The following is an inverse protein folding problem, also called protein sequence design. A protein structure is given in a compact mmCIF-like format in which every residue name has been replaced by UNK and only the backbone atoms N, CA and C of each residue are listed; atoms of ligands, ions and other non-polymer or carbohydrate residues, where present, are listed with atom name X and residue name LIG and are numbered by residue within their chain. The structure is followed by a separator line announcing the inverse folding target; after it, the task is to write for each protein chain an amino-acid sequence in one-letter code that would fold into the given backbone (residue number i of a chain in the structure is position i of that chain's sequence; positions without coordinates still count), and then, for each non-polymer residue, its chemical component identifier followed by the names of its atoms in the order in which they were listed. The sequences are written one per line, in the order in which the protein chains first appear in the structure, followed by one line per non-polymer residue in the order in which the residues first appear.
data_IF_421204698146
#
_entry.id   IF_421204698146
#
_cell.length_a   1.000
_cell.length_b   1.000
_cell.length_c   1.000
_cell.angle_alpha   90.00
_cell.angle_beta   90.00
_cell.angle_gamma   90.00
#
_symmetry.space_group_name_H-M   'P 1'
#
loop_
_entity.id
_entity.type
_entity.pdbx_description
1 polymer ?
#
# COMPACT_ATOMS: atom_id res chain seq x y z
N UNK A 1 23.02 11.29 0.73
CA UNK A 1 22.38 10.93 -0.97
C UNK A 1 21.78 10.02 -0.34
N UNK A 2 20.73 9.95 -0.53
CA UNK A 2 19.69 8.29 -0.30
C UNK A 2 19.60 7.91 -1.76
N UNK A 3 20.31 7.07 -2.05
CA UNK A 3 20.59 6.01 -3.45
C UNK A 3 18.96 5.53 -3.46
N UNK A 4 17.95 5.51 -3.53
CA UNK A 4 16.87 4.87 -4.19
C UNK A 4 17.15 4.21 -5.70
N UNK A 5 17.87 3.26 -4.79
CA UNK A 5 18.30 1.82 -5.79
C UNK A 5 16.90 0.75 -6.33
N UNK A 6 15.93 1.25 -6.96
CA UNK A 6 15.07 0.71 -7.69
C UNK A 6 15.49 -0.58 -7.49
N UNK A 7 14.78 -1.82 -6.33
CA UNK A 7 15.69 -3.18 -6.07
C UNK A 7 14.97 -3.94 -7.42
N UNK A 8 15.81 -5.00 -8.38
CA UNK A 8 15.92 -5.14 -9.41
C UNK A 8 14.85 -6.68 -8.72
N UNK A 9 14.36 -6.84 -8.41
CA UNK A 9 13.71 -7.83 -7.44
C UNK A 9 12.24 -7.40 -7.68
N UNK A 10 11.62 -5.96 -7.30
CA UNK A 10 10.07 -5.27 -7.17
C UNK A 10 9.65 -6.03 -8.87
N UNK A 11 10.76 -5.82 -9.71
CA UNK A 11 10.47 -5.84 -11.41
C UNK A 11 10.55 -7.23 -11.61
N UNK A 12 11.10 -8.25 -10.96
CA UNK A 12 11.12 -9.43 -11.41
C UNK A 12 9.83 -9.99 -11.01
N UNK A 13 8.97 -10.05 -9.58
CA UNK A 13 8.14 -10.85 -9.02
C UNK A 13 7.10 -10.26 -9.72
N UNK A 14 6.82 -9.90 -10.91
CA UNK A 14 5.41 -9.34 -11.93
C UNK A 14 5.87 -9.66 -13.29
N UNK A 15 7.21 -9.55 -13.69
CA UNK A 15 7.24 -10.58 -14.92
C UNK A 15 6.86 -11.88 -15.07
N UNK A 16 6.94 -12.93 -14.35
CA UNK A 16 6.40 -13.90 -14.32
C UNK A 16 5.16 -14.66 -14.20
N UNK A 17 4.09 -14.03 -14.01
CA UNK A 17 3.11 -14.27 -14.66
C UNK A 17 2.35 -14.48 -16.50
N UNK A 18 3.35 -15.23 -16.71
CA UNK A 18 3.11 -15.13 -18.41
C UNK A 18 3.18 -16.37 -18.91
N UNK A 19 2.24 -17.22 -18.19
CA UNK A 19 2.16 -18.87 -19.45
C UNK A 19 0.88 -18.77 -19.06
N UNK A 20 -0.26 -19.07 -19.62
CA UNK A 20 -1.52 -19.60 -19.63
C UNK A 20 -1.62 -21.62 -19.48
N UNK A 21 -1.12 -21.74 -18.49
CA UNK A 21 -1.67 -23.13 -17.95
C UNK A 21 -2.46 -23.47 -17.02
N UNK A 22 -3.35 -24.26 -17.45
CA UNK A 22 -4.72 -24.32 -16.71
C UNK A 22 -3.92 -25.29 -15.03
N UNK A 23 -3.66 -24.69 -14.21
CA UNK A 23 -3.02 -24.61 -12.79
C UNK A 23 -4.11 -25.06 -11.97
N UNK A 24 -4.82 -26.08 -11.75
CA UNK A 24 -5.97 -26.51 -10.64
C UNK A 24 -4.65 -25.21 -9.28
N UNK A 25 -4.52 -24.50 -8.31
CA UNK A 25 -4.35 -24.16 -7.45
C UNK A 25 -4.15 -25.04 -6.53
N UNK A 26 -3.29 -25.67 -6.04
CA UNK A 26 -3.54 -26.51 -4.48
C UNK A 26 -3.37 -25.10 -3.86
N UNK A 27 -4.01 -25.19 -2.60
CA UNK A 27 -4.59 -23.75 -1.76
C UNK A 27 -2.70 -23.65 -0.97
N UNK A 28 -2.30 -22.65 -0.80
CA UNK A 28 -1.45 -22.23 0.31
C UNK A 28 -1.45 -22.53 1.25
N UNK A 29 -1.79 -23.57 2.37
CA UNK A 29 -2.05 -23.70 3.39
C UNK A 29 -0.84 -23.01 4.69
N UNK A 30 0.30 -22.81 3.83
CA UNK A 30 1.21 -22.17 4.67
C UNK A 30 0.70 -20.34 5.23
N UNK A 31 0.29 -19.66 4.08
CA UNK A 31 -0.37 -18.29 4.12
C UNK A 31 -1.64 -18.55 5.16
N UNK A 32 -2.63 -20.10 4.93
CA UNK A 32 -3.79 -20.04 5.65
C UNK A 32 -3.33 -20.14 7.23
N UNK A 33 -1.97 -21.20 7.50
CA UNK A 33 -1.80 -21.07 9.07
C UNK A 33 -0.70 -19.85 9.30
N UNK A 34 -0.21 -19.09 8.85
CA UNK A 34 0.03 -17.66 9.37
C UNK A 34 -1.00 -16.50 9.62
N UNK A 35 -2.09 -16.79 8.81
CA UNK A 35 -2.83 -16.01 8.57
C UNK A 35 -3.88 -16.09 10.11
N UNK A 36 -4.12 -17.73 10.66
CA UNK A 36 -5.06 -18.33 11.57
C UNK A 36 -4.15 -18.01 12.69
N UNK A 37 -2.75 -18.40 12.66
CA UNK A 37 -2.28 -18.35 13.95
C UNK A 37 -0.94 -16.98 14.62
N UNK A 38 -0.79 -16.31 13.60
CA UNK A 38 0.25 -15.24 13.74
C UNK A 38 -0.90 -13.64 13.67
N UNK A 39 -1.66 -13.49 12.91
CA UNK A 39 -2.58 -12.78 12.44
C UNK A 39 -4.19 -13.05 12.63
N UNK A 40 -4.03 -13.86 13.64
CA UNK A 40 -5.31 -13.87 13.53
C UNK A 40 -6.67 -12.68 14.08
N UNK A 41 -6.26 -11.48 14.38
CA UNK A 41 -6.90 -9.93 14.77
C UNK A 41 -7.17 -9.13 13.76
N UNK A 42 -6.07 -9.36 12.60
CA UNK A 42 -6.22 -8.78 11.44
C UNK A 42 -7.06 -9.55 10.46
N UNK A 43 -6.89 -10.98 10.70
CA UNK A 43 -8.03 -11.66 9.68
C UNK A 43 -9.75 -11.41 10.38
N UNK A 44 -9.77 -11.56 11.59
CA UNK A 44 -10.97 -11.69 12.07
C UNK A 44 -11.78 -10.01 11.89
N UNK A 45 -10.71 -9.02 11.89
CA UNK A 45 -11.57 -7.68 11.32
C UNK A 45 -11.24 -7.82 9.84
N UNK A 46 -11.00 -8.30 9.47
CA UNK A 46 -11.34 -8.37 7.91
C UNK A 46 -12.34 -9.32 7.06
N UNK A 47 -12.59 -10.04 8.07
CA UNK A 47 -13.97 -10.86 7.95
C UNK A 47 -14.93 -10.08 8.08
N UNK A 48 -14.57 -9.77 9.32
CA UNK A 48 -15.94 -8.78 9.77
C UNK A 48 -15.44 -7.66 10.05
N UNK A 49 -15.35 -6.78 9.26
CA UNK A 49 -14.61 -5.06 8.71
C UNK A 49 -15.78 -4.03 9.20
N UNK A 50 -17.14 -4.72 9.50
CA UNK A 50 -17.85 -3.66 10.00
C UNK A 50 -18.32 -4.23 11.91
N UNK A 51 -17.72 -4.91 12.12
CA UNK A 51 -18.46 -5.97 13.95
C UNK A 51 -17.68 -4.77 14.70
N UNK A 52 -18.31 -4.47 15.69
CA UNK A 52 -18.20 -3.71 17.13
C UNK A 52 -17.03 -4.06 17.50
N UNK A 53 -15.92 -3.14 17.74
CA UNK A 53 -14.33 -3.89 18.69
C UNK A 53 -14.78 -3.17 20.05
N UNK A 54 -14.96 -4.20 20.54
CA UNK A 54 -15.50 -4.10 22.33
C UNK A 54 -13.69 -3.64 22.83
N UNK A 55 -12.36 -4.09 22.05
CA UNK A 55 -11.01 -3.65 22.59
C UNK A 55 -11.00 -1.67 22.17
N UNK A 56 -11.63 -1.14 21.81
CA UNK A 56 -11.49 0.48 20.96
C UNK A 56 -13.07 0.87 21.27
N UNK A 57 -14.06 0.49 21.90
CA UNK A 57 -15.28 0.68 22.36
C UNK A 57 -15.66 1.40 21.25
N UNK A 58 -14.87 1.18 19.70
CA UNK A 58 -15.51 1.77 18.67
C UNK A 58 -15.85 0.82 17.21
N UNK A 59 -17.25 1.04 16.45
CA UNK A 59 -17.02 0.38 15.05
C UNK A 59 -15.61 0.94 14.66
N UNK A 60 -15.16 0.14 13.82
CA UNK A 60 -14.19 0.76 12.67
C UNK A 60 -15.36 1.65 11.22
N UNK A 61 -14.40 2.70 11.08
CA UNK A 61 -14.72 3.43 10.39
C UNK A 61 -13.80 3.32 8.65
N UNK A 62 -14.79 2.50 7.76
CA UNK A 62 -13.59 2.28 6.92
C UNK A 62 -14.00 3.33 5.71
N UNK A 63 -12.79 3.45 5.09
CA UNK A 63 -12.78 4.66 4.07
C UNK A 63 -12.98 5.08 3.05
N UNK A 64 -13.60 3.22 2.62
CA UNK A 64 -13.73 3.04 0.59
C UNK A 64 -14.73 2.32 0.93
N UNK A 65 -15.04 1.50 -0.12
CA UNK A 65 -16.38 1.44 -0.99
C UNK A 65 -15.99 -0.25 -0.09
N UNK A 66 -17.30 -1.23 0.26
CA UNK A 66 -17.09 -2.41 0.73
C UNK A 66 -17.92 -3.29 -0.32
N UNK A 67 -17.55 -4.52 -0.81
CA UNK A 67 -18.19 -4.96 -2.18
C UNK A 67 -18.76 -6.67 -2.19
N UNK A 68 -19.58 -7.18 -2.10
CA UNK A 68 -19.88 -8.08 -2.28
C UNK A 68 -18.93 -9.14 -2.15
N UNK A 69 -18.89 -8.88 -3.43
CA UNK A 69 -17.40 -9.18 -4.21
C UNK A 69 -16.04 -9.24 -3.88
N UNK A 70 -15.14 -9.62 -2.99
CA UNK A 70 -13.92 -9.36 -2.75
C UNK A 70 -13.22 -10.17 -3.07
N UNK A 71 -11.77 -9.70 -3.63
CA UNK A 71 -10.48 -10.19 -4.21
C UNK A 71 -9.54 -10.49 -2.89
N UNK A 72 -8.29 -10.65 -3.67
CA UNK A 72 -6.90 -11.01 -2.68
C UNK A 72 -7.06 -11.42 -1.34
N UNK A 73 -7.92 -12.37 -0.90
CA UNK A 73 -8.07 -12.84 -0.05
C UNK A 73 -9.21 -12.29 1.12
N UNK A 74 -10.15 -11.29 0.45
CA UNK A 74 -10.93 -10.22 0.62
C UNK A 74 -10.54 -9.25 0.77
N UNK A 75 -9.10 -8.63 0.98
CA UNK A 75 -8.03 -8.18 1.23
C UNK A 75 -8.98 -6.55 0.05
N UNK A 76 -9.43 -6.96 -0.57
CA UNK A 76 -9.77 -5.64 -1.79
C UNK A 76 -11.06 -5.73 -2.11
N UNK A 77 -11.59 -5.17 -2.84
CA UNK A 77 -12.87 -4.61 -3.01
C UNK A 77 -13.05 -5.23 -4.55
N UNK A 78 -14.29 -5.15 -5.44
CA UNK A 78 -14.47 -6.26 -6.79
C UNK A 78 -13.41 -5.10 -7.84
N UNK A 79 -13.05 -3.80 -7.46
CA UNK A 79 -12.49 -3.06 -8.44
C UNK A 79 -10.94 -3.58 -8.07
N UNK A 80 -10.14 -4.22 -7.21
CA UNK A 80 -9.23 -4.62 -6.64
C UNK A 80 -8.34 -3.22 -6.06
N UNK A 81 -9.40 -2.71 -5.05
CA UNK A 81 -8.74 -1.48 -4.21
C UNK A 81 -8.93 -2.31 -3.24
N UNK A 82 -7.86 -1.53 -2.15
CA UNK A 82 -7.24 -2.13 -0.76
C UNK A 82 -8.73 -1.77 -0.11
N UNK A 83 -9.21 -2.42 0.72
CA UNK A 83 -10.50 -1.82 1.81
C UNK A 83 -9.29 -1.54 2.85
N UNK A 84 -9.49 0.24 3.31
CA UNK A 84 -9.08 0.97 4.30
C UNK A 84 -9.83 1.48 5.49
N UNK A 85 -9.35 1.05 6.88
CA UNK A 85 -10.28 1.96 8.12
C UNK A 85 -8.95 3.32 8.59
N UNK A 86 -10.10 3.51 8.95
CA UNK A 86 -9.22 5.00 9.62
C UNK A 86 -8.68 3.96 11.05
N UNK A 87 -7.06 4.65 11.40
CA UNK A 87 -6.54 4.14 12.19
C UNK A 87 -5.25 3.13 11.30
N UNK A 88 -5.20 2.52 10.39
CA UNK A 88 -4.96 1.47 9.95
C UNK A 88 -3.59 1.69 9.97
N UNK A 89 -2.64 0.47 9.73
CA UNK A 89 -1.33 0.99 10.13
C UNK A 89 -0.58 0.13 8.99
N UNK A 90 -0.35 1.21 7.85
CA UNK A 90 0.47 0.77 6.85
C UNK A 90 2.43 0.44 6.83
N UNK A 91 3.35 0.34 5.47
CA UNK A 91 4.12 0.34 6.12
C UNK A 91 4.89 -1.09 5.89
N UNK A 92 6.06 -0.91 5.74
CA UNK A 92 7.44 -2.01 6.00
C UNK A 92 7.22 -2.89 7.42
N UNK A 93 6.45 -2.28 8.29
CA UNK A 93 6.47 -2.90 9.56
C UNK A 93 4.97 -3.84 9.23
N UNK A 94 4.40 -3.48 8.44
CA UNK A 94 2.77 -4.18 8.99
C UNK A 94 2.55 -5.17 7.39
N UNK A 95 3.39 -4.60 6.51
CA UNK A 95 3.68 -5.47 5.19
C UNK A 95 4.11 -6.65 5.48
N UNK A 96 3.59 -7.79 4.48
CA UNK A 96 3.52 -9.55 4.58
C UNK A 96 4.69 -9.28 3.35
N UNK A 97 4.69 -8.75 2.66
CA UNK A 97 6.23 -8.73 1.54
C UNK A 97 7.27 -8.59 2.05
N UNK A 98 7.38 -7.31 3.46
CA UNK A 98 8.56 -6.93 4.37
C UNK A 98 9.38 -6.08 3.49
N UNK A 99 9.89 -5.56 4.26
CA UNK A 99 11.08 -4.41 4.02
C UNK A 99 11.75 -4.38 3.31
N UNK A 100 12.04 -5.06 2.28
CA UNK A 100 13.12 -5.15 0.98
C UNK A 100 12.18 -4.67 -0.05
N UNK A 101 10.95 -4.48 0.14
CA UNK A 101 10.09 -3.66 -1.08
C UNK A 101 9.55 -2.42 -0.60
N UNK A 102 10.59 -1.97 0.14
CA UNK A 102 10.36 -0.29 0.64
C UNK A 102 11.52 0.32 -0.01
N UNK A 103 11.25 1.35 -0.46
CA UNK A 103 12.14 2.43 -0.73
C UNK A 103 13.76 2.47 0.12
N UNK A 104 13.64 1.94 1.40
CA UNK A 104 14.63 1.89 2.10
C UNK A 104 14.31 0.56 3.02
N UNK A 105 14.89 -0.30 2.74
CA UNK A 105 15.11 -1.54 3.61
C UNK A 105 15.99 -1.44 4.85
N UNK A 106 16.78 -0.96 5.51
CA UNK A 106 17.32 -0.20 6.43
C UNK A 106 15.88 0.11 7.26
N UNK A 107 15.26 0.91 7.33
CA UNK A 107 14.45 1.74 7.72
C UNK A 107 12.84 0.90 7.68
N UNK A 108 12.20 1.20 8.98
CA UNK A 108 10.74 0.42 8.95
C UNK A 108 10.07 1.73 9.07
N UNK A 109 9.23 1.25 8.03
CA UNK A 109 8.24 2.55 7.58
C UNK A 109 6.69 2.50 8.55
N UNK A 110 5.71 3.63 9.14
CA UNK A 110 4.88 3.26 10.18
C UNK A 110 3.79 4.40 9.47
N UNK A 111 2.76 4.18 8.87
CA UNK A 111 1.57 5.65 8.33
C UNK A 111 0.22 5.28 8.78
N UNK A 112 -0.31 5.37 9.85
CA UNK A 112 -1.43 5.54 10.30
C UNK A 112 -1.93 6.47 9.69
N UNK A 113 -3.69 5.69 8.71
CA UNK A 113 -4.46 6.18 8.20
C UNK A 113 -5.35 7.15 8.84
N UNK A 114 -6.23 8.22 8.03
CA UNK A 114 -6.38 9.41 8.88
C UNK A 114 -7.73 9.21 8.04
N UNK A 115 -7.89 9.88 6.76
CA UNK A 115 -8.83 10.05 5.75
C UNK A 115 -8.69 9.79 4.72
N UNK A 116 -9.79 9.44 3.77
CA UNK A 116 -9.65 9.30 2.52
C UNK A 116 -9.45 10.35 1.78
N UNK A 117 -8.42 10.84 0.66
CA UNK A 117 -8.23 12.45 0.00
C UNK A 117 -9.12 12.14 -0.98
N UNK A 118 -8.65 10.89 -1.79
CA UNK A 118 -9.45 10.77 -3.30
C UNK A 118 -9.39 9.32 -3.85
N UNK A 119 -9.81 9.23 -4.93
CA UNK A 119 -10.28 8.36 -5.90
C UNK A 119 -10.15 8.27 -7.22
N UNK A 120 -9.47 7.12 -7.88
CA UNK A 120 -9.51 7.41 -9.24
C UNK A 120 -8.88 5.85 -10.55
N UNK A 121 -9.02 5.77 -11.08
CA UNK A 121 -8.87 5.15 -12.11
C UNK A 121 -7.28 4.11 -11.73
N UNK A 122 -6.46 5.14 -11.02
CA UNK A 122 -5.14 3.99 -10.70
C UNK A 122 -5.30 3.59 -9.33
N UNK A 123 -6.52 4.00 -8.49
CA UNK A 123 -6.46 3.71 -7.01
C UNK A 123 -7.11 4.64 -6.29
N UNK A 124 -6.45 4.83 -5.01
CA UNK A 124 -6.73 5.31 -4.11
C UNK A 124 -5.61 6.25 -3.38
N UNK A 125 -6.18 7.44 -2.96
CA UNK A 125 -5.16 8.50 -1.97
C UNK A 125 -5.93 8.49 -0.83
N UNK A 126 -4.68 8.48 0.71
CA UNK A 126 -5.63 8.61 1.89
C UNK A 126 -4.07 10.12 2.55
N UNK A 127 -4.93 10.61 3.48
CA UNK A 127 -3.99 11.37 4.39
C UNK A 127 -3.62 10.09 5.44
N UNK A 128 -2.40 10.10 5.69
CA UNK A 128 -1.65 9.72 6.58
C UNK A 128 -0.84 9.90 7.87
N UNK A 129 -0.22 9.74 8.73
CA UNK A 129 0.31 10.40 9.58
C UNK A 129 1.77 9.43 9.61
N UNK A 130 2.54 9.71 9.31
CA UNK A 130 4.14 9.51 9.47
C UNK A 130 4.60 9.27 10.87
N UNK A 131 4.24 8.15 11.48
CA UNK A 131 4.50 7.76 12.65
C UNK A 131 6.22 7.58 13.17
N UNK A 132 7.27 7.79 11.80
CA UNK A 132 8.44 7.87 12.31
C UNK A 132 9.21 9.56 12.25
N UNK A 133 8.36 10.07 11.39
CA UNK A 133 8.74 11.52 11.61
C UNK A 133 7.69 12.71 11.97
N UNK A 134 6.83 12.63 12.32
CA UNK A 134 5.60 13.23 12.91
C UNK A 134 4.80 14.16 12.24
N UNK A 135 5.01 13.42 10.73
CA UNK A 135 4.18 14.69 9.91
C UNK A 135 2.85 14.07 9.24
N UNK A 136 2.18 14.53 8.64
CA UNK A 136 0.89 14.26 7.68
C UNK A 136 1.67 13.91 5.86
N UNK A 137 1.32 13.24 5.54
CA UNK A 137 2.05 13.00 4.24
C UNK A 137 0.18 12.24 3.53
N UNK A 138 0.19 11.98 2.37
CA UNK A 138 -0.34 11.60 1.19
C UNK A 138 0.14 10.28 0.78
N UNK A 139 -0.83 9.18 0.89
CA UNK A 139 -0.58 7.84 0.18
C UNK A 139 -1.27 7.57 -0.70
N UNK A 140 -0.50 7.37 -2.09
CA UNK A 140 -1.03 6.97 -2.80
C UNK A 140 -1.22 5.17 -3.06
N UNK A 141 -2.45 4.57 -2.72
CA UNK A 141 -2.43 3.04 -2.99
C UNK A 141 -3.21 2.47 -4.36
N UNK A 142 -1.98 2.01 -5.26
CA UNK A 142 -2.05 1.43 -6.27
C UNK A 142 -3.08 0.13 -6.22
N UNK A 143 -4.32 -0.05 -7.49
CA UNK A 143 -5.04 -1.65 -7.72
C UNK A 143 -4.03 -2.53 -7.08
N UNK A 144 -4.52 -3.75 -7.34
CA UNK A 144 -3.97 -4.76 -7.25
C UNK A 144 -3.56 -5.44 -8.26
N UNK A 145 -3.27 -4.98 -9.65
CA UNK A 145 -2.53 -6.04 -10.41
C UNK A 145 -1.71 -5.50 -11.38
N UNK A 146 -1.15 -6.15 -12.04
CA UNK A 146 0.36 -6.04 -12.92
C UNK A 146 0.36 -4.85 -13.53
N UNK A 147 -0.54 -4.64 -14.03
CA UNK A 147 -0.55 -3.45 -15.00
C UNK A 147 -0.42 -2.10 -14.08
N UNK A 148 -1.12 -1.87 -13.18
CA UNK A 148 -1.05 -1.18 -12.36
C UNK A 148 0.43 -0.67 -11.48
N UNK A 149 0.86 -2.05 -10.86
CA UNK A 149 2.11 -1.94 -10.34
C UNK A 149 2.92 -1.70 -11.50
N UNK A 150 3.07 -1.99 -12.76
CA UNK A 150 4.42 -1.86 -13.57
C UNK A 150 4.14 -0.02 -13.99
N UNK A 151 2.76 0.20 -14.24
CA UNK A 151 2.67 1.75 -14.17
C UNK A 151 3.73 2.75 -13.33
N UNK A 152 3.38 2.38 -12.11
CA UNK A 152 3.68 2.94 -10.79
C UNK A 152 4.87 2.74 -10.60
N UNK A 153 5.67 1.59 -11.14
CA UNK A 153 7.09 1.85 -10.88
C UNK A 153 7.72 2.73 -12.20
N UNK A 154 7.10 3.18 -13.28
CA UNK A 154 7.48 4.39 -13.76
C UNK A 154 7.23 5.49 -13.11
N UNK A 155 6.17 5.95 -12.42
CA UNK A 155 5.92 6.94 -12.15
C UNK A 155 6.97 7.12 -10.61
N UNK A 156 7.25 6.13 -10.09
CA UNK A 156 8.14 5.99 -8.70
C UNK A 156 9.67 7.03 -9.62
N UNK A 157 10.35 6.05 -10.71
CA UNK A 157 11.19 6.42 -11.35
C UNK A 157 11.13 7.45 -12.21
N UNK A 158 10.54 8.22 -12.31
CA UNK A 158 10.37 9.76 -13.36
C UNK A 158 10.43 10.88 -11.99
N UNK A 159 9.48 10.10 -10.65
CA UNK A 159 9.90 11.21 -9.52
C UNK A 159 10.99 11.16 -9.06
N UNK A 160 11.45 10.16 -8.82
CA UNK A 160 12.89 10.13 -8.20
C UNK A 160 13.87 10.92 -9.09
N UNK A 161 14.22 10.97 -10.42
CA UNK A 161 14.80 11.99 -11.55
C UNK A 161 14.07 12.75 -11.37
N UNK A 162 12.81 13.29 -11.22
CA UNK A 162 12.69 14.94 -11.42
C UNK A 162 12.79 15.08 -9.82
N UNK A 163 12.89 14.83 -8.67
CA UNK A 163 13.30 15.32 -7.08
C UNK A 163 15.08 15.26 -6.97
N UNK A 164 15.35 14.66 -7.34
CA UNK A 164 16.71 13.84 -6.89
C UNK A 164 17.80 14.50 -8.10
N UNK A 165 17.24 15.05 -9.43
CA UNK A 165 18.58 15.77 -10.33
C UNK A 165 17.86 16.68 -11.15
N UNK A 166 16.92 17.23 -11.39
CA UNK A 166 16.37 18.52 -12.41
C UNK A 166 15.25 19.52 -10.76
N UNK A 167 14.92 19.11 -9.85
CA UNK A 167 14.13 19.82 -9.22
C UNK A 167 14.42 19.36 -7.39
N UNK A 168 15.73 19.46 -7.37
CA UNK A 168 15.90 19.30 -6.06
C UNK A 168 16.28 20.30 -4.67
N UNK A 169 16.13 21.53 -5.18
CA UNK A 169 15.70 22.91 -4.47
C UNK A 169 13.96 22.79 -4.41
N UNK A 170 13.07 22.13 -5.68
CA UNK A 170 11.23 22.15 -5.11
C UNK A 170 10.85 23.52 -5.67
N UNK A 171 11.58 24.35 -6.35
CA UNK A 171 11.22 25.39 -7.41
C UNK A 171 10.65 25.16 -8.42
N UNK A 172 10.67 24.06 -8.88
CA UNK A 172 9.74 23.60 -10.18
C UNK A 172 8.09 22.72 -10.40
N UNK A 173 7.83 22.96 -8.79
CA UNK A 173 6.69 22.80 -8.46
C UNK A 173 5.90 21.39 -8.76
N UNK A 174 7.56 20.28 -8.31
CA UNK A 174 7.01 18.67 -8.41
C UNK A 174 6.85 18.13 -7.55
N UNK A 175 5.44 17.31 -7.31
CA UNK A 175 5.26 17.05 -6.01
C UNK A 175 6.11 16.19 -5.71
N UNK A 176 6.60 16.36 -4.25
CA UNK A 176 7.76 15.21 -3.58
C UNK A 176 7.43 13.95 -2.82
N UNK A 177 7.73 12.82 -3.96
CA UNK A 177 7.98 11.37 -3.54
C UNK A 177 9.10 11.24 -2.34
N UNK A 178 8.17 10.80 -0.75
CA UNK A 178 9.03 10.70 0.21
C UNK A 178 9.39 8.97 0.79
N UNK A 179 8.25 8.34 -0.04
CA UNK A 179 8.63 6.89 0.59
C UNK A 179 8.22 6.21 -0.56
N UNK A 180 8.67 4.85 -0.44
CA UNK A 180 7.25 3.75 -1.54
C UNK A 180 7.40 2.67 -0.17
N UNK A 181 6.60 1.69 -0.64
CA UNK A 181 5.91 -0.11 -0.09
C UNK A 181 5.09 -0.54 -0.81
N UNK A 182 5.38 -1.93 -0.83
CA UNK A 182 4.34 -2.76 -0.90
C UNK A 182 3.53 -3.22 0.35
N UNK A 183 2.37 -2.80 0.09
CA UNK A 183 1.23 -3.52 1.39
C UNK A 183 0.20 -4.62 0.70
N UNK A 184 0.06 -5.72 1.11
CA UNK A 184 -0.96 -6.57 0.42
C UNK A 184 -0.85 -7.05 -0.53
N UNK A 185 -0.06 -7.03 -1.45
CA UNK A 185 -0.01 -6.54 -2.79
C UNK A 185 -0.31 -5.29 -3.52
N UNK A 186 -0.21 -4.02 -2.81
CA UNK A 186 -0.71 -2.95 -3.63
C UNK A 186 0.46 -2.05 -3.39
N UNK A 187 0.85 -1.67 -4.23
CA UNK A 187 2.08 -0.54 -4.75
C UNK A 187 1.57 0.63 -4.20
N UNK A 188 1.96 1.15 -3.01
CA UNK A 188 2.01 2.27 -2.06
C UNK A 188 3.11 3.06 -2.52
N UNK A 189 3.06 4.54 -2.65
CA UNK A 189 3.40 5.84 -3.20
C UNK A 189 3.35 6.74 -2.01
N UNK A 190 4.35 7.32 -1.12
CA UNK A 190 4.32 8.32 -0.04
C UNK A 190 4.59 9.70 -1.02
N UNK A 191 3.35 10.68 -0.80
CA UNK A 191 3.68 11.76 -1.15
C UNK A 191 3.70 13.32 -0.06
N UNK A 192 4.54 14.05 -0.10
CA UNK A 192 4.15 15.43 0.85
C UNK A 192 2.28 15.86 0.38
N UNK A 193 2.11 15.84 1.82
CA UNK A 193 0.39 16.71 1.41
C UNK A 193 0.26 17.61 0.82
N UNK A 194 -0.56 18.02 -0.24
CA UNK A 194 -0.69 18.66 -0.88
C UNK A 194 -2.33 19.31 -0.73
N UNK A 195 -2.51 20.69 -0.67
CA UNK A 195 -4.22 21.15 -0.06
C UNK A 195 -4.17 22.31 0.63
N UNK A 196 -5.32 22.97 0.50
CA UNK A 196 -5.23 24.55 0.93
C UNK A 196 -5.36 24.64 2.07
N UNK A 197 -4.13 25.72 2.50
CA UNK A 197 -3.84 26.56 4.04
C UNK A 197 -5.75 27.72 3.82
#
# INVERSE_FOLDING_TARGET
MKNYHLSPSLFNLYIEEGSTENIRHKPDTRALTKQLTGRIRETYWHIFPTHYSLYTNKTPIILNEITENTTNSGFDNEEYDLIIKEGDILGSATSYEGRYYSANPETISRYQILNRLGNGMFGQVFKAKDLSKEREVAIKILKSKGTYFRQGMLEISILSMLNDIYDKDGTKNTVRMLDHFLYCNHLCIVFELLGFV
#
